data_IF_117484963718
#
_entry.id   IF_117484963718
#
_cell.length_a   1.000
_cell.length_b   1.000
_cell.length_c   1.000
_cell.angle_alpha   90.00
_cell.angle_beta   90.00
_cell.angle_gamma   90.00
#
_symmetry.space_group_name_H-M   'P 1'
#
loop_
_entity.id
_entity.type
_entity.pdbx_description
1 polymer ?
#
# COMPACT_ATOMS: atom_id res chain seq x y z
N UNK A 1 5.43 -8.12 19.71
CA UNK A 1 5.80 -7.16 18.90
C UNK A 1 5.52 -7.65 17.33
N UNK A 2 4.65 -6.15 16.84
CA UNK A 2 3.37 -6.58 15.73
C UNK A 2 4.20 -6.97 14.27
N UNK A 3 3.90 -8.22 13.93
CA UNK A 3 4.62 -8.44 12.56
C UNK A 3 4.31 -7.50 11.16
N UNK A 4 5.01 -6.25 11.39
CA UNK A 4 4.86 -5.36 10.21
C UNK A 4 5.66 -6.15 9.13
N UNK A 5 4.63 -6.52 8.13
CA UNK A 5 6.03 -6.90 6.81
C UNK A 5 6.35 -6.26 6.31
N UNK A 6 7.62 -6.66 6.67
CA UNK A 6 9.00 -6.52 6.07
C UNK A 6 9.63 -5.68 5.05
N UNK A 7 8.87 -6.72 3.81
CA UNK A 7 8.58 -6.04 2.65
C UNK A 7 7.64 -4.64 2.33
N UNK A 8 6.94 -4.00 3.06
CA UNK A 8 6.29 -2.25 3.23
C UNK A 8 6.81 -1.23 3.95
N UNK A 9 7.50 -2.02 4.74
CA UNK A 9 8.38 -0.81 5.73
C UNK A 9 9.52 0.13 4.73
N UNK A 10 10.21 -0.78 4.53
CA UNK A 10 11.57 -0.31 3.26
C UNK A 10 11.20 0.25 2.13
N UNK A 11 9.98 0.35 1.60
CA UNK A 11 9.29 0.96 0.41
C UNK A 11 8.81 2.32 0.81
N UNK A 12 9.13 3.17 0.17
CA UNK A 12 9.23 4.97 0.24
C UNK A 12 8.06 5.20 -0.71
N UNK A 13 7.43 4.61 -1.79
CA UNK A 13 6.49 4.76 -2.32
C UNK A 13 4.68 3.94 -1.28
N UNK A 14 5.46 3.17 -0.84
CA UNK A 14 4.48 2.62 0.19
C UNK A 14 3.78 3.82 1.46
N UNK A 15 4.92 4.33 1.97
CA UNK A 15 4.70 5.12 3.01
C UNK A 15 4.52 6.45 2.58
N UNK A 16 4.66 7.27 1.53
CA UNK A 16 4.35 8.14 0.65
C UNK A 16 2.57 8.05 0.98
N UNK A 17 2.01 7.00 0.05
CA UNK A 17 0.74 7.20 -0.20
C UNK A 17 -0.22 6.88 1.25
N UNK A 18 0.76 5.80 2.46
CA UNK A 18 0.18 6.36 4.11
C UNK A 18 0.07 7.26 4.43
N UNK A 19 1.58 8.36 4.05
CA UNK A 19 1.46 9.75 4.85
C UNK A 19 0.59 10.77 3.97
N UNK A 20 0.04 10.37 2.45
CA UNK A 20 -0.83 11.28 1.70
C UNK A 20 -2.01 10.98 2.21
N UNK A 21 -2.92 9.79 2.46
CA UNK A 21 -3.58 9.17 2.67
C UNK A 21 -4.40 9.90 4.35
N UNK A 22 -3.12 10.01 5.16
CA UNK A 22 -3.38 10.58 6.92
C UNK A 22 -3.40 11.60 6.50
N UNK A 23 -2.84 12.56 5.63
CA UNK A 23 -3.12 14.15 5.38
C UNK A 23 -5.14 14.43 4.98
N UNK A 24 -5.16 13.86 4.19
CA UNK A 24 -6.19 13.72 3.32
C UNK A 24 -7.38 13.72 4.25
N UNK A 25 -7.11 12.53 5.38
CA UNK A 25 -7.49 12.66 6.57
C UNK A 25 -8.05 13.53 7.45
N UNK A 26 -6.51 13.72 7.53
CA UNK A 26 -6.87 15.37 8.53
C UNK A 26 -7.88 16.73 7.79
N UNK A 27 -7.80 16.55 6.35
CA UNK A 27 -8.08 17.83 5.52
C UNK A 27 -9.96 17.10 5.38
N UNK A 28 -10.35 16.62 5.98
CA UNK A 28 -11.44 15.43 5.77
C UNK A 28 -11.82 15.40 3.84
N UNK A 29 -10.79 15.05 3.43
CA UNK A 29 -11.04 14.59 1.82
C UNK A 29 -10.81 13.21 1.88
N UNK A 30 -12.38 12.78 2.06
CA UNK A 30 -12.40 10.98 1.98
C UNK A 30 -12.53 10.95 0.54
N UNK A 31 -12.44 11.42 -0.31
CA UNK A 31 -11.89 11.10 -1.97
C UNK A 31 -10.82 10.78 -1.55
N UNK A 32 -9.52 11.87 -1.59
CA UNK A 32 -8.42 11.43 -1.84
C UNK A 32 -7.71 10.59 -1.09
N UNK A 33 -8.04 10.36 -0.04
CA UNK A 33 -8.10 9.25 1.45
C UNK A 33 -8.24 8.04 0.83
N UNK A 34 -9.47 7.57 -0.01
CA UNK A 34 -9.91 6.43 -0.73
C UNK A 34 -8.35 6.15 -1.79
N UNK A 35 -8.37 7.68 -2.99
CA UNK A 35 -7.63 7.18 -3.63
C UNK A 35 -6.48 6.60 -3.23
N UNK A 36 -5.89 7.45 -2.50
CA UNK A 36 -4.09 6.99 -1.69
C UNK A 36 -4.21 5.58 -1.64
N UNK A 37 -5.43 4.92 -0.65
CA UNK A 37 -5.56 3.62 -0.18
C UNK A 37 -5.58 2.37 -1.16
N UNK A 38 -6.17 3.06 -2.66
CA UNK A 38 -6.32 2.18 -4.01
C UNK A 38 -4.45 1.80 -4.50
N UNK A 39 -4.82 3.48 -4.90
CA UNK A 39 -3.15 3.43 -5.20
C UNK A 39 -1.46 2.76 -4.41
N UNK A 40 -2.21 2.99 -3.25
CA UNK A 40 -1.52 1.98 -2.23
C UNK A 40 -1.40 0.32 -2.48
N UNK A 41 -2.51 -0.09 -2.44
CA UNK A 41 -2.98 -1.35 -2.64
C UNK A 41 -2.87 -1.98 -3.84
N UNK A 42 -2.62 -1.13 -4.75
CA UNK A 42 -1.95 -1.79 -6.39
C UNK A 42 -0.97 -1.64 -6.18
N UNK A 43 0.27 -0.67 -5.87
CA UNK A 43 1.46 -0.68 -5.86
C UNK A 43 1.83 -2.23 -5.28
N UNK A 44 1.28 -2.23 -4.02
CA UNK A 44 1.25 -3.90 -3.12
C UNK A 44 1.81 -5.07 -4.26
N UNK A 45 -0.16 -4.68 -4.86
CA UNK A 45 -0.29 -6.06 -5.50
C UNK A 45 1.19 -6.07 -6.83
N UNK A 46 1.44 -5.16 -7.67
CA UNK A 46 2.64 -4.75 -8.50
C UNK A 46 4.19 -5.17 -8.26
N UNK A 47 4.42 -4.35 -7.20
CA UNK A 47 6.23 -4.50 -6.46
C UNK A 47 6.57 -5.26 -5.83
N UNK A 48 4.75 -5.97 -4.67
CA UNK A 48 5.54 -6.72 -3.33
C UNK A 48 4.60 -8.04 -3.78
N UNK A 49 3.57 -8.18 -4.56
CA UNK A 49 3.28 -9.37 -4.24
C UNK A 49 4.31 -10.63 -5.07
N UNK A 50 5.50 -10.14 -5.24
CA UNK A 50 6.79 -11.47 -5.53
C UNK A 50 6.78 -12.19 -4.07
N UNK A 51 5.89 -12.40 -3.32
CA UNK A 51 5.94 -13.72 -2.36
C UNK A 51 4.59 -14.30 -2.26
N UNK A 52 3.79 -14.36 -3.42
CA UNK A 52 2.75 -15.42 -3.50
C UNK A 52 2.58 -16.33 -5.06
N UNK A 53 3.87 -16.96 -4.81
CA UNK A 53 3.13 -18.13 -6.07
C UNK A 53 2.36 -18.08 -6.95
N UNK A 54 3.24 -17.83 -8.10
CA UNK A 54 3.04 -17.90 -9.40
C UNK A 54 2.51 -20.10 -9.38
N UNK A 55 1.21 -19.54 -8.71
CA UNK A 55 0.67 -21.20 -9.31
C UNK A 55 -0.02 -21.06 -10.77
N UNK A 56 1.03 -21.97 -11.69
CA UNK A 56 1.01 -22.09 -13.34
C UNK A 56 -0.94 -22.77 -13.20
N UNK A 57 -1.73 -22.52 -13.90
CA UNK A 57 -2.90 -22.79 -14.58
C UNK A 57 -2.50 -23.90 -15.05
N UNK A 58 -2.02 -25.12 -15.07
CA UNK A 58 -2.04 -26.36 -16.26
C UNK A 58 -2.93 -26.86 -16.16
#
# INVERSE_FOLDING_TARGET
>A
MTAHSAGTAGCRVCQEFELAASVARSERDESRATDCRVLHRRHLDAEHAAHGEQGEQS
#
